data_IF_983712533274
#
_entry.id   IF_983712533274
#
_cell.length_a   1.000
_cell.length_b   1.000
_cell.length_c   1.000
_cell.angle_alpha   90.00
_cell.angle_beta   90.00
_cell.angle_gamma   90.00
#
_symmetry.space_group_name_H-M   'P 1'
#
loop_
_entity.id
_entity.type
_entity.pdbx_description
1 polymer ?
#
# COMPACT_ATOMS: atom_id res chain seq x y z
N UNK A 1 -23.11 4.79 7.17
CA UNK A 1 -23.71 3.89 5.69
C UNK A 1 -22.43 3.89 4.53
N UNK A 2 -21.79 5.14 4.87
CA UNK A 2 -20.13 4.92 4.02
C UNK A 2 -18.76 4.45 4.74
N UNK A 3 -18.64 4.27 5.55
CA UNK A 3 -17.86 3.15 6.49
C UNK A 3 -17.60 1.91 5.85
N UNK A 4 -18.65 1.05 5.90
CA UNK A 4 -19.08 -0.39 5.81
C UNK A 4 -18.65 -0.16 4.45
N UNK A 5 -19.09 0.79 3.44
CA UNK A 5 -18.30 0.42 1.66
C UNK A 5 -17.02 0.26 1.79
N UNK A 6 -15.80 0.75 2.41
CA UNK A 6 -14.40 1.09 2.44
C UNK A 6 -14.30 0.17 2.82
N UNK A 7 -14.60 -0.91 3.90
CA UNK A 7 -14.05 -1.81 4.45
C UNK A 7 -15.04 -3.14 3.62
N UNK A 8 -15.51 -3.10 2.68
CA UNK A 8 -16.06 -4.36 1.74
C UNK A 8 -15.34 -3.70 0.77
N UNK A 9 -14.83 -2.67 0.35
CA UNK A 9 -14.02 -2.66 -0.71
C UNK A 9 -12.83 -2.91 -0.62
N UNK A 10 -12.29 -2.93 0.33
CA UNK A 10 -11.03 -3.69 1.09
C UNK A 10 -10.47 -4.86 0.75
N UNK A 11 -12.00 -5.07 1.71
CA UNK A 11 -12.31 -7.04 1.62
C UNK A 11 -12.00 -7.44 0.21
N UNK A 12 -12.85 -7.10 -0.46
CA UNK A 12 -12.43 -7.55 -2.18
C UNK A 12 -11.49 -7.38 -2.78
N UNK A 13 -10.89 -6.40 -2.69
CA UNK A 13 -9.19 -6.16 -3.20
C UNK A 13 -8.66 -7.08 -2.70
N UNK A 14 -8.71 -7.76 -0.88
CA UNK A 14 -7.72 -8.96 -0.72
C UNK A 14 -8.17 -9.60 -1.02
N UNK A 15 -9.19 -10.53 -1.37
CA UNK A 15 -9.38 -11.45 -1.94
C UNK A 15 -9.40 -11.96 -2.68
N UNK A 16 -9.58 -10.79 -3.97
CA UNK A 16 -8.74 -10.53 -5.48
C UNK A 16 -7.45 -10.69 -5.57
N UNK A 17 -7.00 -9.80 -4.49
CA UNK A 17 -4.76 -9.93 -4.34
C UNK A 17 -4.91 -11.66 -4.21
N UNK A 18 -5.27 -12.03 -2.60
CA UNK A 18 -5.54 -13.31 -2.85
C UNK A 18 -5.56 -14.74 -3.41
N UNK A 19 -6.99 -14.66 -4.27
CA UNK A 19 -6.84 -15.36 -5.53
C UNK A 19 -6.50 -15.38 -6.88
N UNK A 20 -5.86 -13.83 -6.74
CA UNK A 20 -4.49 -13.88 -7.98
C UNK A 20 -3.32 -14.67 -7.50
N UNK A 21 -2.78 -14.67 -5.87
CA UNK A 21 -1.68 -15.44 -5.66
C UNK A 21 -2.35 -16.94 -5.87
N UNK A 22 -3.44 -17.38 -5.48
CA UNK A 22 -3.64 -18.34 -5.64
C UNK A 22 -3.34 -19.07 -6.81
N UNK A 23 -3.90 -18.32 -7.98
CA UNK A 23 -3.62 -18.42 -9.14
C UNK A 23 -1.95 -18.50 -9.73
N UNK A 24 -1.25 -17.84 -9.47
CA UNK A 24 -0.08 -18.10 -10.49
C UNK A 24 1.03 -18.94 -9.97
N UNK A 25 0.35 -19.76 -9.18
CA UNK A 25 1.07 -21.03 -8.86
C UNK A 25 0.20 -22.36 -9.77
N UNK A 26 -0.71 -22.37 -10.15
CA UNK A 26 -0.92 -23.45 -10.98
C UNK A 26 -1.23 -23.04 -12.74
N UNK A 27 -0.59 -21.91 -13.15
CA UNK A 27 -0.16 -22.26 -14.75
C UNK A 27 0.54 -22.76 -14.86
N UNK A 28 1.17 -24.04 -14.27
CA UNK A 28 2.32 -25.06 -14.72
C UNK A 28 1.84 -26.49 -15.36
N UNK A 29 1.15 -26.55 -15.72
CA UNK A 29 -0.02 -28.00 -15.93
C UNK A 29 -0.79 -27.60 -17.46
N UNK A 30 -0.52 -26.92 -18.25
CA UNK A 30 -1.40 -26.80 -19.35
C UNK A 30 -0.33 -26.82 -20.40
N UNK A 31 -0.41 -27.52 -21.39
CA UNK A 31 0.36 -28.06 -22.91
C UNK A 31 1.85 -27.89 -23.18
N UNK A 32 2.11 -28.58 -23.41
CA UNK A 32 3.69 -29.38 -23.98
C UNK A 32 4.26 -28.31 -25.29
N UNK A 33 3.37 -27.72 -25.88
CA UNK A 33 3.26 -26.69 -26.87
C UNK A 33 3.61 -25.18 -27.04
N UNK A 34 3.36 -25.02 -25.79
CA UNK A 34 3.52 -23.63 -25.34
C UNK A 34 4.55 -23.20 -24.45
N UNK A 35 5.53 -24.31 -23.90
CA UNK A 35 6.48 -23.89 -22.79
C UNK A 35 7.91 -22.73 -22.88
N UNK A 36 7.85 -22.56 -24.10
CA UNK A 36 8.50 -21.43 -24.45
C UNK A 36 8.11 -19.79 -24.42
N UNK A 37 6.70 -19.72 -24.61
CA UNK A 37 5.64 -18.52 -24.80
C UNK A 37 5.10 -18.67 -23.40
N UNK A 38 5.00 -19.44 -22.70
CA UNK A 38 4.40 -19.38 -20.76
C UNK A 38 5.41 -18.73 -19.95
N UNK A 39 7.07 -18.97 -20.46
CA UNK A 39 7.68 -18.60 -19.57
C UNK A 39 8.67 -16.94 -19.80
N UNK A 40 8.39 -16.61 -21.42
CA UNK A 40 8.31 -15.83 -21.76
C UNK A 40 7.42 -14.29 -21.63
N UNK A 41 6.17 -14.80 -21.26
CA UNK A 41 5.14 -13.91 -20.90
C UNK A 41 5.01 -13.59 -19.23
N UNK A 42 5.96 -14.69 -18.38
CA UNK A 42 6.01 -14.25 -16.77
C UNK A 42 7.63 -13.69 -16.68
N UNK A 43 7.99 -13.62 -17.48
CA UNK A 43 9.23 -12.97 -17.46
C UNK A 43 9.79 -11.58 -17.74
N UNK A 44 9.97 -11.03 -16.62
CA UNK A 44 10.40 -9.52 -17.15
C UNK A 44 11.14 -9.16 -18.31
N UNK A 45 10.56 -8.41 -19.34
CA UNK A 45 10.77 -7.76 -20.47
C UNK A 45 12.02 -7.04 -20.36
N UNK A 46 11.85 -6.41 -19.24
CA UNK A 46 13.13 -4.93 -19.84
C UNK A 46 14.51 -5.28 -18.82
N UNK A 47 15.28 -4.52 -19.48
CA UNK A 47 16.62 -4.58 -19.23
C UNK A 47 17.14 -4.52 -17.38
N UNK A 48 17.67 -5.20 -17.25
CA UNK A 48 18.34 -5.45 -15.73
C UNK A 48 18.69 -3.36 -15.27
N UNK A 49 19.18 -3.02 -16.00
CA UNK A 49 20.00 -1.69 -15.72
C UNK A 49 18.39 -0.57 -15.94
N UNK A 50 17.51 -1.11 -16.54
CA UNK A 50 16.70 0.19 -16.26
C UNK A 50 15.26 -0.53 -15.01
N UNK A 51 15.39 -1.49 -14.97
CA UNK A 51 14.77 -2.22 -13.51
C UNK A 51 15.25 -2.12 -12.19
N UNK A 52 17.06 -1.36 -12.15
CA UNK A 52 17.44 -0.99 -11.40
C UNK A 52 17.76 0.29 -11.50
N UNK A 53 17.78 1.12 -12.00
CA UNK A 53 17.76 2.16 -12.18
C UNK A 53 16.44 2.42 -11.48
N UNK A 54 15.07 2.48 -12.48
CA UNK A 54 13.79 2.29 -11.78
C UNK A 54 13.58 2.57 -9.88
N UNK A 55 14.05 1.10 -9.35
CA UNK A 55 14.31 0.51 -8.02
C UNK A 55 15.03 1.70 -7.32
N UNK A 56 16.52 2.07 -7.84
CA UNK A 56 17.15 2.90 -7.35
C UNK A 56 16.62 4.43 -7.06
N UNK A 57 15.82 4.83 -8.22
CA UNK A 57 15.37 6.26 -8.64
C UNK A 57 14.00 6.34 -6.84
N UNK A 58 13.22 5.36 -6.89
CA UNK A 58 12.10 5.39 -6.05
C UNK A 58 12.98 4.94 -4.61
N UNK A 59 13.52 4.27 -4.57
CA UNK A 59 14.43 4.61 -3.20
C UNK A 59 15.17 5.92 -3.10
N UNK A 60 15.51 7.14 -4.01
CA UNK A 60 15.88 8.40 -3.88
C UNK A 60 14.69 9.37 -3.66
N UNK A 61 13.62 9.01 -4.04
CA UNK A 61 12.27 9.63 -3.78
C UNK A 61 11.89 9.49 -2.36
N UNK A 62 12.13 7.99 -1.57
CA UNK A 62 11.65 7.53 0.03
C UNK A 62 13.07 8.72 0.66
N UNK A 63 13.85 8.56 0.35
CA UNK A 63 15.17 8.90 0.87
C UNK A 63 15.02 10.79 0.76
N UNK A 64 14.26 11.21 -0.45
CA UNK A 64 14.13 12.68 -0.16
C UNK A 64 12.67 13.17 0.92
N UNK A 65 11.52 12.16 0.92
CA UNK A 65 11.12 12.70 1.58
C UNK A 65 10.89 11.82 3.23
N UNK A 66 11.69 11.03 3.47
CA UNK A 66 12.73 11.09 4.66
C UNK A 66 13.39 12.19 5.08
N UNK A 67 14.06 12.62 4.40
CA UNK A 67 14.58 13.66 4.81
C UNK A 67 14.05 15.05 4.66
N UNK A 68 12.34 15.42 4.36
CA UNK A 68 12.17 16.45 4.75
C UNK A 68 11.29 16.19 5.82
N UNK A 69 10.61 15.05 5.99
CA UNK A 69 10.63 14.55 7.54
C UNK A 69 11.11 15.03 8.80
N UNK A 70 12.27 14.41 8.38
CA UNK A 70 13.69 14.61 9.60
C UNK A 70 13.47 16.19 9.43
N UNK A 71 13.96 16.89 8.50
CA UNK A 71 14.19 18.58 8.44
C UNK A 71 12.61 19.46 9.14
N UNK A 72 11.73 18.91 9.20
CA UNK A 72 10.41 19.99 9.23
C UNK A 72 10.11 20.60 10.09
N UNK A 73 10.12 20.58 11.28
CA UNK A 73 10.47 21.35 12.46
C UNK A 73 11.85 22.15 12.29
N UNK A 74 12.67 22.53 11.69
CA UNK A 74 14.10 23.20 11.59
C UNK A 74 13.52 24.11 10.19
N UNK A 75 12.63 23.72 9.46
CA UNK A 75 11.96 24.66 8.11
C UNK A 75 10.98 24.79 8.21
N UNK A 76 9.90 25.11 9.18
CA UNK A 76 8.74 25.61 9.85
C UNK A 76 8.42 26.55 11.07
N UNK A 77 7.42 26.79 10.80
CA UNK A 77 7.78 27.92 11.97
C UNK A 77 6.23 28.22 12.47
N UNK A 78 5.70 26.68 13.49
CA UNK A 78 5.05 26.34 14.52
C UNK A 78 5.42 26.26 15.74
N UNK A 79 4.54 26.43 16.48
CA UNK A 79 5.16 26.85 18.20
C UNK A 79 5.16 25.30 18.71
N UNK A 80 4.02 24.42 18.21
CA UNK A 80 4.41 22.77 18.70
C UNK A 80 3.89 21.80 17.12
N UNK A 81 4.45 20.75 17.20
CA UNK A 81 4.18 19.50 16.54
C UNK A 81 4.08 18.37 16.77
N UNK A 82 3.19 17.79 16.34
CA UNK A 82 2.75 16.09 16.18
C UNK A 82 3.24 15.81 14.75
N UNK A 83 3.89 14.62 15.14
CA UNK A 83 3.89 13.54 14.13
C UNK A 83 3.64 11.87 14.04
N UNK A 84 2.57 12.27 13.01
CA UNK A 84 1.99 10.39 13.13
C UNK A 84 2.22 10.21 11.55
N UNK A 85 3.69 9.16 11.70
CA UNK A 85 4.39 8.82 10.26
C UNK A 85 4.27 7.50 10.52
N UNK A 86 3.97 6.41 9.08
CA UNK A 86 3.81 5.05 8.72
C UNK A 86 4.84 5.17 8.41
N UNK A 87 6.01 4.26 8.43
CA UNK A 87 7.60 3.69 8.07
C UNK A 87 7.39 3.90 6.02
N UNK A 88 8.27 4.46 5.81
CA UNK A 88 8.69 4.78 4.60
C UNK A 88 9.52 3.58 3.90
N UNK A 89 8.56 2.93 3.23
CA UNK A 89 9.17 1.43 2.08
C UNK A 89 8.41 0.68 1.48
N UNK A 90 8.79 -0.45 0.71
CA UNK A 90 8.23 -0.41 -0.51
C UNK A 90 9.03 -2.15 -0.45
N UNK A 91 7.85 -2.27 -1.59
CA UNK A 91 8.60 -3.84 -1.99
C UNK A 91 9.27 -3.88 -3.34
N UNK A 92 10.61 -4.22 -3.65
CA UNK A 92 11.11 -3.60 -4.90
C UNK A 92 10.25 -4.48 -6.32
N UNK A 93 9.97 -5.65 -6.12
CA UNK A 93 9.50 -6.47 -6.85
C UNK A 93 7.98 -5.96 -7.12
N UNK A 94 7.00 -5.89 -6.18
CA UNK A 94 5.94 -5.13 -6.20
C UNK A 94 6.16 -3.12 -7.17
N UNK A 95 6.93 -3.11 -7.34
CA UNK A 95 7.48 -1.61 -8.26
C UNK A 95 7.35 -2.03 -9.19
N UNK A 96 8.26 -2.87 -9.84
CA UNK A 96 8.42 -3.90 -10.75
C UNK A 96 7.68 -4.35 -11.80
N UNK A 97 6.83 -5.23 -10.67
CA UNK A 97 5.65 -5.73 -11.20
C UNK A 97 4.79 -4.67 -11.93
N UNK A 98 4.51 -3.71 -11.12
CA UNK A 98 3.19 -2.80 -11.34
C UNK A 98 3.66 -2.16 -12.70
N UNK A 99 5.10 -1.55 -12.64
CA UNK A 99 5.42 -0.73 -13.93
C UNK A 99 5.67 -1.73 -14.79
N UNK A 100 5.70 -2.98 -15.32
CA UNK A 100 5.79 -3.76 -16.39
C UNK A 100 4.16 -3.87 -16.89
N UNK A 101 3.80 -4.26 -15.57
CA UNK A 101 1.66 -4.35 -15.69
C UNK A 101 1.35 -3.01 -16.31
N UNK A 102 1.35 -2.39 -16.25
CA UNK A 102 1.40 -0.89 -16.57
C UNK A 102 1.39 -0.54 -18.00
N UNK A 103 2.54 -0.76 -18.33
CA UNK A 103 3.87 -0.24 -19.55
C UNK A 103 3.23 -1.76 -20.68
N UNK A 104 2.72 -2.74 -20.02
CA UNK A 104 2.18 -4.21 -21.02
C UNK A 104 3.41 -4.67 -22.27
N UNK A 105 4.70 -4.52 -21.40
CA UNK A 105 6.14 -4.85 -22.53
C UNK A 105 7.23 -4.32 -21.24
N UNK A 106 8.49 -4.56 -22.34
CA UNK A 106 9.46 -3.94 -22.51
C UNK A 106 9.59 -2.30 -22.03
N UNK A 107 10.18 -1.69 -21.22
CA UNK A 107 10.24 -0.17 -20.61
C UNK A 107 11.43 0.25 -20.76
N UNK A 108 11.81 1.24 -21.10
CA UNK A 108 12.92 1.91 -20.43
C UNK A 108 12.94 3.01 -18.88
N UNK A 109 14.05 3.43 -18.28
CA UNK A 109 14.21 4.21 -17.20
C UNK A 109 13.46 5.65 -17.61
N UNK A 110 13.34 6.00 -18.84
CA UNK A 110 13.21 7.44 -19.30
C UNK A 110 11.51 7.10 -19.48
N UNK A 111 10.91 6.31 -20.25
CA UNK A 111 9.68 6.30 -20.48
C UNK A 111 8.91 5.96 -18.91
N UNK A 112 9.43 5.63 -17.68
CA UNK A 112 8.42 5.08 -16.77
C UNK A 112 8.45 6.57 -15.56
N UNK A 113 9.35 7.41 -15.76
CA UNK A 113 9.67 8.38 -15.01
C UNK A 113 8.15 8.76 -14.19
N UNK A 114 7.13 9.09 -15.19
CA UNK A 114 5.83 9.53 -14.96
C UNK A 114 4.91 8.77 -13.94
N UNK A 115 5.58 7.01 -14.21
CA UNK A 115 4.47 5.86 -13.92
C UNK A 115 5.40 5.94 -12.60
N UNK A 116 6.82 5.88 -12.30
CA UNK A 116 7.14 6.35 -10.87
C UNK A 116 6.74 7.22 -9.69
N UNK A 117 6.49 8.53 -10.46
CA UNK A 117 6.00 9.82 -9.70
C UNK A 117 4.98 9.14 -9.37
N UNK A 118 3.89 8.92 -10.03
CA UNK A 118 2.63 8.64 -9.94
C UNK A 118 2.26 7.10 -8.83
N UNK A 119 2.74 6.18 -8.95
CA UNK A 119 2.69 5.39 -8.01
C UNK A 119 3.33 5.82 -6.24
N UNK A 120 4.46 6.50 -6.48
CA UNK A 120 4.70 7.38 -5.29
C UNK A 120 3.73 7.91 -4.20
N UNK A 121 3.05 8.66 -5.09
CA UNK A 121 2.24 9.88 -5.10
C UNK A 121 1.09 8.94 -4.45
N UNK A 122 0.91 7.94 -4.87
CA UNK A 122 -0.57 7.19 -4.43
C UNK A 122 0.08 6.05 -2.99
N UNK A 123 1.42 5.69 -3.18
CA UNK A 123 1.56 5.06 -1.95
C UNK A 123 2.10 5.94 -0.54
N UNK A 124 2.45 7.20 -0.80
CA UNK A 124 2.80 8.25 0.59
C UNK A 124 2.02 9.14 0.36
N UNK A 125 1.03 9.40 1.77
CA UNK A 125 0.13 10.72 1.59
C UNK A 125 0.89 11.70 2.69
N UNK A 126 0.97 12.19 2.20
CA UNK A 126 1.78 13.67 3.40
C UNK A 126 0.35 14.23 3.40
N UNK A 127 -0.13 14.55 4.55
CA UNK A 127 -1.31 15.60 5.39
C UNK A 127 -0.85 16.49 6.32
N UNK A 128 -1.21 17.82 6.30
CA UNK A 128 -0.72 19.16 7.25
C UNK A 128 -1.63 19.54 7.99
N UNK A 129 -2.16 19.12 9.12
CA UNK A 129 -3.44 19.96 10.44
C UNK A 129 -2.90 20.93 11.02
N UNK A 130 -3.05 22.39 10.32
CA UNK A 130 -2.76 23.44 11.84
C UNK A 130 -3.85 23.99 12.32
N UNK A 131 -3.46 23.82 13.91
CA UNK A 131 -4.60 24.43 14.69
C UNK A 131 -3.98 25.52 15.30
N UNK A 132 -5.07 26.64 15.38
CA UNK A 132 -4.57 27.63 16.06
C UNK A 132 -5.34 28.16 17.57
N UNK A 133 -4.63 28.25 18.37
CA UNK A 133 -4.91 28.22 20.37
C UNK A 133 -4.61 29.86 20.25
N UNK A 134 -5.85 30.62 20.94
CA UNK A 134 -5.86 31.67 21.50
C UNK A 134 -4.98 31.09 22.82
N UNK A 135 -3.76 31.63 23.34
CA UNK A 135 -3.05 31.63 24.37
C UNK A 135 -2.94 32.84 25.12
N UNK A 136 -2.66 32.85 26.27
CA UNK A 136 -2.23 34.32 27.09
C UNK A 136 -1.00 34.06 27.79
N UNK A 137 0.18 35.21 27.50
CA UNK A 137 1.37 35.71 28.19
C UNK A 137 0.76 36.93 29.20
N UNK A 138 2.15 36.58 30.28
CA UNK A 138 1.86 37.42 31.36
C UNK A 138 2.81 38.72 30.90
N UNK A 139 2.02 39.57 30.86
CA UNK A 139 3.18 41.18 30.68
C UNK A 139 3.63 42.11 32.11
N UNK A 140 4.30 42.86 31.82
CA UNK A 140 4.66 43.74 33.34
C UNK A 140 4.94 44.79 32.87
N UNK A 141 4.35 46.17 33.37
CA UNK A 141 4.68 47.28 32.87
C UNK A 141 4.81 47.69 34.07
N UNK A 142 6.26 48.52 34.28
CA UNK A 142 7.16 48.99 35.47
C UNK A 142 7.05 50.84 34.95
N UNK A 143 6.20 51.20 36.02
CA UNK A 143 6.11 53.32 35.57
C UNK A 143 6.91 53.89 36.76
N UNK A 144 6.73 55.04 37.27
CA UNK A 144 7.53 55.47 38.25
C UNK A 144 6.22 57.03 38.61
N UNK A 145 5.78 56.95 39.37
CA UNK A 145 5.13 58.51 39.52
C UNK A 145 6.07 59.36 39.80
N UNK A 146 5.30 60.69 39.58
CA UNK A 146 5.63 61.96 40.11
C UNK A 146 6.34 62.15 41.48
N UNK A 147 6.07 61.36 42.61
CA UNK A 147 6.48 60.97 43.76
C UNK A 147 7.69 60.07 43.72
N UNK A 148 8.31 59.79 42.97
CA UNK A 148 9.26 58.57 42.76
C UNK A 148 9.09 57.27 42.78
N UNK A 149 8.04 56.90 43.41
CA UNK A 149 7.75 55.41 43.32
C UNK A 149 7.45 54.54 42.09
N UNK A 150 8.04 53.58 42.00
CA UNK A 150 7.86 52.20 41.28
C UNK A 150 6.79 52.16 41.59
N UNK A 151 5.82 51.72 40.52
CA UNK A 151 4.60 51.07 40.39
C UNK A 151 4.59 49.62 39.34
N UNK A 152 4.13 48.41 39.89
CA UNK A 152 4.36 47.33 38.72
C UNK A 152 3.15 47.01 38.53
N UNK A 153 2.62 47.12 37.03
CA UNK A 153 1.14 46.53 36.55
C UNK A 153 1.51 44.95 35.19
N UNK A 154 0.60 44.74 36.22
CA UNK A 154 0.69 42.84 35.35
C UNK A 154 -0.77 42.75 35.20
N UNK A 155 -0.81 42.44 33.43
CA UNK A 155 -1.77 41.81 32.54
C UNK A 155 -1.77 40.67 32.04
N UNK A 156 -2.79 40.27 30.98
CA UNK A 156 -2.44 39.36 30.22
C UNK A 156 -3.07 39.97 28.34
N UNK A 157 -1.89 39.18 27.56
CA UNK A 157 -1.82 39.71 26.51
C UNK A 157 -2.05 38.49 25.55
N UNK A 158 -3.21 38.52 24.64
CA UNK A 158 -3.22 37.20 24.02
C UNK A 158 -2.44 37.06 23.17
N UNK A 159 -2.28 36.23 22.74
CA UNK A 159 -1.11 35.49 21.49
C UNK A 159 -1.95 33.91 20.68
N UNK A 160 -1.74 33.98 19.39
CA UNK A 160 -2.06 32.78 18.73
C UNK A 160 -1.01 31.72 18.72
N UNK A 161 -1.31 30.71 19.25
CA UNK A 161 -0.47 29.57 19.36
C UNK A 161 -0.97 28.52 18.22
N UNK A 162 0.38 28.14 17.41
CA UNK A 162 0.38 27.32 16.04
C UNK A 162 0.38 25.79 16.60
N UNK A 163 -0.20 25.10 16.19
CA UNK A 163 0.04 23.22 16.59
C UNK A 163 -0.31 22.98 15.36
N UNK A 164 0.97 22.04 14.52
CA UNK A 164 1.29 21.53 13.01
C UNK A 164 1.09 20.13 13.60
N UNK A 165 -0.08 19.45 12.99
CA UNK A 165 -0.09 17.74 13.16
C UNK A 165 0.34 17.63 11.34
N UNK A 166 1.66 16.85 11.70
CA UNK A 166 1.79 16.39 10.16
C UNK A 166 1.78 14.39 10.21
N UNK A 167 1.08 14.24 9.68
CA UNK A 167 0.85 12.62 9.16
C UNK A 167 1.10 12.05 8.05
N UNK A 168 1.93 11.11 7.74
CA UNK A 168 2.48 10.45 6.73
C UNK A 168 1.53 8.63 6.62
N UNK A 169 0.77 8.44 5.70
CA UNK A 169 0.21 7.77 5.52
C UNK A 169 0.96 6.81 4.27
N UNK A 170 1.42 5.58 4.54
CA UNK A 170 1.88 4.71 3.56
C UNK A 170 0.78 3.84 2.88
N UNK A 171 0.15 4.16 1.88
CA UNK A 171 -0.74 2.92 1.67
C UNK A 171 -0.46 1.47 1.20
N UNK A 172 0.68 1.46 1.36
CA UNK A 172 1.12 -0.09 0.81
C UNK A 172 1.25 -0.23 -0.40
N UNK A 173 2.54 -0.15 -1.13
CA UNK A 173 2.44 -0.23 -2.87
C UNK A 173 1.78 -1.36 -3.52
N UNK A 174 1.51 -2.30 -2.40
CA UNK A 174 1.09 -3.72 -3.36
C UNK A 174 -0.74 -3.78 -3.06
N UNK A 175 -1.13 -2.97 -2.22
CA UNK A 175 -2.69 -2.40 -2.81
C UNK A 175 -2.91 -1.21 -3.85
N UNK A 176 -2.30 -0.70 -4.34
CA UNK A 176 -2.36 0.27 -5.61
C UNK A 176 -2.92 -0.02 -6.38
N UNK A 177 -2.83 -1.74 -7.28
CA UNK A 177 -2.88 -2.23 -8.49
C UNK A 177 -4.02 -2.45 -8.82
N UNK A 178 -4.65 -2.82 -7.37
CA UNK A 178 -6.88 -2.51 -7.92
C UNK A 178 -7.21 -1.34 -8.23
N UNK A 179 -6.85 -0.19 -7.93
CA UNK A 179 -7.42 0.95 -8.22
C UNK A 179 -6.92 1.70 -9.25
N UNK A 180 -5.42 1.15 -10.10
CA UNK A 180 -5.20 2.34 -11.11
C UNK A 180 -5.40 1.03 -12.54
N UNK A 181 -4.90 -0.21 -12.11
CA UNK A 181 -5.03 -1.09 -13.48
C UNK A 181 -6.32 -2.11 -14.01
N UNK A 182 -6.60 -2.08 -15.10
CA UNK A 182 -7.33 -2.74 -15.94
C UNK A 182 -7.20 -4.28 -15.55
N UNK A 183 -8.39 -5.40 -15.72
CA UNK A 183 -8.21 -6.81 -15.23
C UNK A 183 -7.02 -6.82 -15.80
N UNK A 184 -6.54 -6.55 -17.52
CA UNK A 184 -5.95 -7.64 -18.02
C UNK A 184 -4.12 -7.20 -17.71
N UNK A 185 -4.03 -5.85 -16.91
CA UNK A 185 -2.67 -5.50 -16.35
C UNK A 185 -2.73 -6.22 -14.70
N UNK A 186 -4.17 -6.29 -14.41
CA UNK A 186 -3.86 -7.08 -13.30
C UNK A 186 -3.52 -8.81 -13.32
N UNK A 187 -3.93 -9.08 -14.31
CA UNK A 187 -3.61 -10.58 -14.69
C UNK A 187 -2.04 -10.41 -15.02
N UNK A 188 -1.37 -9.40 -15.24
CA UNK A 188 0.04 -9.71 -15.79
C UNK A 188 0.83 -9.27 -14.49
N UNK A 189 0.05 -8.36 -13.88
CA UNK A 189 0.84 -7.86 -12.15
C UNK A 189 0.55 -9.30 -11.63
N UNK A 190 -0.35 -9.74 -11.25
CA UNK A 190 0.00 -11.42 -10.63
C UNK A 190 0.66 -11.89 -11.54
N UNK A 191 0.97 -12.30 -12.57
CA UNK A 191 1.97 -13.21 -12.86
C UNK A 191 3.16 -12.82 -12.69
N UNK A 192 4.01 -11.55 -12.98
CA UNK A 192 4.99 -11.36 -12.07
C UNK A 192 5.79 -11.54 -10.69
N UNK A 193 4.43 -11.11 -9.96
CA UNK A 193 4.30 -11.39 -8.52
C UNK A 193 4.39 -13.02 -8.08
N UNK A 194 3.88 -13.91 -9.02
CA UNK A 194 3.86 -15.31 -8.65
C UNK A 194 5.44 -15.43 -9.03
N UNK A 195 5.69 -14.84 -10.44
CA UNK A 195 7.29 -16.06 -10.92
C UNK A 195 8.55 -14.95 -10.26
N UNK A 196 8.13 -13.93 -9.41
CA UNK A 196 8.83 -12.64 -9.29
C UNK A 196 10.00 -12.25 -10.67
N UNK A 197 8.59 -12.27 -12.06
CA UNK A 197 9.71 -12.13 -13.14
C UNK A 197 10.17 -12.91 -13.48
N UNK A 198 10.17 -14.28 -13.08
CA UNK A 198 12.08 -15.31 -13.01
C UNK A 198 13.25 -14.58 -12.77
N UNK A 199 13.28 -13.69 -11.64
CA UNK A 199 14.10 -12.97 -11.57
C UNK A 199 14.58 -12.70 -10.22
N UNK A 200 14.65 -13.93 -9.05
CA UNK A 200 14.62 -13.79 -7.93
C UNK A 200 16.02 -13.07 -7.61
N UNK A 201 16.81 -12.61 -8.32
CA UNK A 201 18.43 -12.48 -8.01
C UNK A 201 18.05 -11.30 -8.62
N UNK A 202 17.73 -10.58 -8.72
CA UNK A 202 17.10 -8.82 -9.31
C UNK A 202 17.67 -8.30 -7.79
N UNK A 203 16.90 -8.58 -6.92
CA UNK A 203 17.16 -7.91 -5.35
C UNK A 203 17.31 -8.60 -4.40
N UNK A 204 18.52 -9.18 -4.20
CA UNK A 204 19.13 -9.62 -3.11
C UNK A 204 19.01 -9.15 -2.00
N UNK A 205 18.17 -9.86 -1.21
CA UNK A 205 18.36 -9.46 0.29
C UNK A 205 16.80 -8.62 0.67
N UNK A 206 16.11 -8.49 -0.25
CA UNK A 206 14.37 -8.07 -0.10
C UNK A 206 13.84 -9.08 0.88
N UNK A 207 13.68 -8.72 1.86
CA UNK A 207 12.80 -9.71 2.73
C UNK A 207 11.64 -10.47 2.26
N UNK A 208 11.19 -10.21 1.36
CA UNK A 208 10.27 -10.34 0.11
C UNK A 208 9.97 -11.81 -0.74
N UNK A 209 11.59 -12.36 -1.24
CA UNK A 209 12.31 -13.89 -1.53
C UNK A 209 11.26 -14.62 -0.64
N UNK A 210 12.29 -14.65 0.36
CA UNK A 210 10.85 -15.69 1.74
C UNK A 210 9.78 -15.71 1.72
N UNK A 211 8.94 -14.64 1.72
CA UNK A 211 7.50 -14.63 1.75
C UNK A 211 6.71 -15.26 0.50
N UNK A 212 7.23 -14.73 -0.67
CA UNK A 212 6.55 -15.51 -1.99
C UNK A 212 6.89 -16.99 -2.12
N UNK A 213 8.40 -16.98 -2.05
CA UNK A 213 9.04 -17.95 -2.94
C UNK A 213 8.73 -19.28 -1.52
N UNK A 214 9.11 -19.62 -0.38
CA UNK A 214 8.70 -20.20 0.67
C UNK A 214 7.33 -20.86 1.13
N UNK A 215 6.83 -20.61 0.26
CA UNK A 215 5.08 -20.95 0.64
C UNK A 215 4.91 -20.92 2.11
N UNK A 216 5.15 -19.69 2.84
CA UNK A 216 4.30 -19.56 4.24
C UNK A 216 3.18 -18.40 3.96
N UNK A 217 2.51 -19.09 3.76
CA UNK A 217 1.54 -18.30 2.98
C UNK A 217 -0.04 -17.69 4.67
N UNK A 218 1.15 -17.45 5.56
CA UNK A 218 0.36 -17.04 7.13
C UNK A 218 0.78 -15.97 7.62
N UNK A 219 1.94 -15.14 6.60
CA UNK A 219 2.10 -13.77 7.54
C UNK A 219 1.83 -12.69 6.05
N UNK A 220 0.39 -12.76 6.09
CA UNK A 220 -0.18 -11.29 5.55
C UNK A 220 -0.53 -10.63 6.58
N UNK A 221 -0.08 -9.38 6.88
CA UNK A 221 -0.21 -8.20 7.61
C UNK A 221 -1.86 -7.67 7.64
N UNK A 222 -2.36 -8.43 8.40
CA UNK A 222 -3.88 -7.85 8.38
C UNK A 222 -3.46 -6.78 9.38
N UNK A 223 -3.56 -4.92 9.35
CA UNK A 223 -4.28 -4.12 10.50
C UNK A 223 -4.97 -4.83 11.36
N UNK A 224 -4.81 -4.95 12.57
CA UNK A 224 -5.53 -5.64 14.02
C UNK A 224 -6.99 -4.37 14.01
N UNK A 225 -6.96 -3.41 13.37
CA UNK A 225 -8.31 -2.41 13.71
C UNK A 225 -9.23 -2.92 12.32
N UNK A 226 -8.66 -3.65 11.15
CA UNK A 226 -9.39 -4.00 10.03
C UNK A 226 -10.31 -5.62 10.67
N UNK A 227 -9.76 -6.06 11.48
CA UNK A 227 -10.07 -7.21 12.35
C UNK A 227 -11.02 -6.81 13.53
N UNK A 228 -11.29 -5.56 13.81
CA UNK A 228 -12.40 -5.08 14.68
C UNK A 228 -13.76 -4.82 14.08
N UNK A 229 -13.55 -5.12 12.64
CA UNK A 229 -15.24 -5.25 11.46
C UNK A 229 -15.10 -6.66 11.99
N UNK A 230 -16.36 -7.08 12.57
CA UNK A 230 -16.93 -8.25 12.75
C UNK A 230 -16.97 -9.17 11.05
N UNK A 231 -17.56 -8.69 10.36
CA UNK A 231 -17.88 -8.93 8.83
C UNK A 231 -16.49 -9.03 8.02
N UNK A 232 -15.42 -8.10 8.36
CA UNK A 232 -14.56 -8.13 7.55
C UNK A 232 -13.54 -9.61 8.40
N UNK A 233 -13.48 -9.69 9.31
CA UNK A 233 -13.13 -10.44 10.20
C UNK A 233 -13.54 -12.12 9.98
N UNK A 234 -15.16 -12.24 9.79
CA UNK A 234 -15.16 -13.34 9.00
C UNK A 234 -15.04 -14.50 7.92
N UNK A 235 -15.15 -13.10 7.01
CA UNK A 235 -14.52 -13.27 5.68
C UNK A 235 -13.25 -13.46 5.84
N UNK A 236 -12.19 -13.07 6.26
CA UNK A 236 -11.06 -13.28 6.35
C UNK A 236 -10.61 -14.68 6.95
N UNK A 237 -11.29 -15.31 8.04
CA UNK A 237 -11.62 -16.23 8.38
C UNK A 237 -11.68 -17.74 7.95
N UNK A 238 -12.79 -17.21 6.74
CA UNK A 238 -13.37 -18.09 5.79
C UNK A 238 -12.22 -18.33 4.90
N UNK A 239 -11.94 -17.26 4.69
CA UNK A 239 -10.63 -17.66 3.16
C UNK A 239 -9.77 -18.17 3.70
N UNK A 240 -9.34 -17.90 5.02
CA UNK A 240 -7.87 -18.55 5.25
C UNK A 240 -7.80 -20.40 5.26
N UNK A 241 -9.47 -20.82 5.76
CA UNK A 241 -9.19 -22.08 5.50
C UNK A 241 -8.67 -22.96 3.94
N UNK A 242 -8.95 -22.22 2.95
CA UNK A 242 -8.88 -22.51 1.75
C UNK A 242 -6.79 -22.33 1.29
N UNK A 243 -6.40 -21.70 1.86
CA UNK A 243 -4.60 -21.36 1.46
C UNK A 243 -4.43 -22.86 1.44
N UNK A 244 -3.48 -22.27 0.22
CA UNK A 244 -2.98 -23.42 -0.01
C UNK A 244 -3.80 -24.71 -1.86
N UNK A 245 -4.93 -24.10 -1.54
CA UNK A 245 -5.87 -24.84 -2.85
C UNK A 245 -5.32 -24.62 -4.05
N UNK A 246 -5.07 -25.64 -5.34
CA UNK A 246 -4.71 -25.34 -6.52
C UNK A 246 -5.71 -24.32 -7.11
N UNK A 247 -5.22 -23.65 -7.79
CA UNK A 247 -6.38 -23.16 -8.57
C UNK A 247 -7.13 -23.80 -9.91
N UNK A 248 -7.94 -24.17 -10.15
CA UNK A 248 -8.84 -24.53 -10.83
C UNK A 248 -9.72 -24.00 -12.20
N UNK A 249 -9.62 -24.00 -13.32
CA UNK A 249 -10.45 -23.19 -13.96
C UNK A 249 -12.00 -23.57 -13.71
N UNK A 250 -12.83 -22.52 -13.64
CA UNK A 250 -14.79 -23.04 -13.23
C UNK A 250 -14.49 -23.28 -12.17
N UNK A 251 -13.61 -24.07 -10.87
CA UNK A 251 -13.80 -24.56 -9.98
C UNK A 251 -14.74 -23.05 -8.64
N UNK A 252 -15.40 -23.73 -8.08
CA UNK A 252 -16.01 -22.85 -7.11
C UNK A 252 -16.46 -23.57 -5.92
N UNK A 253 -16.01 -24.38 -5.46
CA UNK A 253 -16.25 -25.27 -4.01
C UNK A 253 -14.93 -26.12 -3.83
N UNK A 254 -14.75 -26.23 -2.24
CA UNK A 254 -13.49 -27.35 -2.10
C UNK A 254 -13.09 -27.88 -2.39
N UNK A 255 -13.76 -28.94 -3.00
CA UNK A 255 -14.52 -30.20 -3.57
C UNK A 255 -13.30 -30.10 -4.83
N UNK A 256 -14.08 -28.97 -5.61
CA UNK A 256 -12.97 -28.34 -7.21
C UNK A 256 -12.12 -28.03 -7.60
N UNK A 257 -11.59 -27.61 -6.12
CA UNK A 257 -10.98 -26.27 -5.90
C UNK A 257 -11.57 -24.99 -6.50
N UNK A 258 -10.51 -23.87 -7.04
CA UNK A 258 -11.45 -22.71 -7.09
C UNK A 258 -10.87 -22.14 -8.49
N UNK A 259 -11.42 -21.21 -8.93
CA UNK A 259 -10.63 -20.34 -9.71
C UNK A 259 -11.02 -18.29 -8.69
N UNK A 260 -10.58 -18.33 -9.65
CA UNK A 260 -10.71 -16.33 -8.64
C UNK A 260 -12.03 -16.12 -8.16
N UNK A 261 -13.26 -15.96 -9.50
CA UNK A 261 -14.54 -15.70 -9.18
C UNK A 261 -15.48 -17.10 -8.62
N UNK A 262 -15.08 -17.74 -8.33
CA UNK A 262 -15.55 -19.47 -7.48
C UNK A 262 -15.35 -19.30 -5.67
N UNK A 263 -13.66 -18.39 -5.69
CA UNK A 263 -12.94 -18.91 -4.31
C UNK A 263 -13.69 -16.98 -3.67
N UNK A 264 -13.71 -16.48 -4.63
CA UNK A 264 -14.55 -14.71 -3.91
C UNK A 264 -16.04 -15.30 -3.42
N UNK A 265 -16.81 -15.74 -4.44
CA UNK A 265 -18.23 -16.53 -4.32
C UNK A 265 -18.40 -17.24 -3.09
N UNK A 266 -17.38 -18.44 -2.96
CA UNK A 266 -17.93 -19.13 -1.86
C UNK A 266 -17.36 -18.30 -0.20
N UNK A 267 -16.49 -17.64 -0.31
CA UNK A 267 -16.30 -16.82 0.65
C UNK A 267 -17.60 -16.48 1.43
N UNK A 268 -17.51 -15.26 0.61
CA UNK A 268 -18.90 -14.33 0.86
C UNK A 268 -20.05 -15.34 1.19
N UNK A 269 -20.53 -16.28 0.57
CA UNK A 269 -21.39 -17.06 0.68
C UNK A 269 -21.53 -17.73 1.97
N UNK A 270 -19.91 -18.04 2.45
CA UNK A 270 -20.18 -18.78 3.98
C UNK A 270 -19.66 -17.78 5.17
N UNK A 271 -19.65 -16.72 4.54
CA UNK A 271 -19.51 -15.69 5.82
C UNK A 271 -20.95 -14.88 5.94
N UNK A 272 -21.97 -15.51 5.38
CA UNK A 272 -23.61 -14.80 5.95
C UNK A 272 -24.39 -14.29 5.13
N UNK A 273 -23.63 -13.96 3.92
CA UNK A 273 -24.32 -13.69 2.46
C UNK A 273 -24.30 -14.58 1.76
N UNK A 274 -25.26 -14.44 0.88
CA UNK A 274 -25.94 -15.06 -0.42
C UNK A 274 -26.12 -13.90 -2.05
N UNK A 275 -24.71 -14.34 -2.40
CA UNK A 275 -24.45 -13.38 -3.52
C UNK A 275 -24.35 -14.45 -4.45
N UNK A 276 -24.49 -15.56 -5.00
CA UNK A 276 -24.64 -16.79 -5.73
C UNK A 276 -23.23 -17.14 -6.05
N UNK A 277 -22.94 -17.37 -7.55
CA UNK A 277 -22.03 -17.72 -8.62
C UNK A 277 -21.72 -15.92 -8.76
N UNK A 278 -20.86 -15.65 -8.87
CA UNK A 278 -20.63 -14.73 -9.13
C UNK A 278 -19.34 -15.01 -10.60
N UNK A 279 -19.48 -14.21 -11.52
CA UNK A 279 -18.29 -14.38 -12.99
C UNK A 279 -17.00 -13.50 -12.71
N UNK A 280 -16.79 -13.50 -13.21
CA UNK A 280 -15.31 -12.34 -13.91
C UNK A 280 -15.76 -11.21 -14.99
N UNK A 281 -16.67 -10.88 -15.39
CA UNK A 281 -16.99 -10.35 -16.95
C UNK A 281 -16.52 -9.09 -16.70
#
# INVERSE_FOLDING_TARGET
MWEHRRGFAIAAAILLMLAFLLNGLSSCSVIMDGVGSGIAASTYPSQDADMLGAEAQYCEMEAELQRYLDTYESTHDYDEYHFDLDTIEHDPYVLISMITALHQGEWTLDEVQGTLQMLFDRQYILTEDVVVETRYRTETDTWTDADGNTHTDTYQVPYDYYICTVTLENFNLSHVPVYIMSEEQLGMYATYMATLGNRPDLFPGSGYIGKYVEGSYTDYDIPPEALDDEVFAAIIKEAEKYLGYPYVWGGSSPSTSFDCSGFVSWVINHSGWDVGRLTAN
#
